data_IF_337845360905
#
_entry.id   IF_337845360905
#
_cell.length_a   1.000
_cell.length_b   1.000
_cell.length_c   1.000
_cell.angle_alpha   90.00
_cell.angle_beta   90.00
_cell.angle_gamma   90.00
#
_symmetry.space_group_name_H-M   'P 1'
#
loop_
_entity.id
_entity.type
_entity.pdbx_description
1 polymer ?
#
# COMPACT_ATOMS: atom_id res chain seq x y z
N UNK A 1 33.57 -10.47 -2.72
CA UNK A 1 32.28 -10.10 -1.60
C UNK A 1 32.33 -8.27 -1.67
N UNK A 2 31.30 -8.42 -2.09
CA UNK A 2 30.78 -6.69 -2.66
C UNK A 2 29.89 -6.44 -1.47
N UNK A 3 30.10 -5.58 -0.46
CA UNK A 3 29.61 -5.49 0.63
C UNK A 3 28.31 -4.31 0.48
N UNK A 4 26.94 -5.15 0.02
CA UNK A 4 25.72 -4.50 0.26
C UNK A 4 25.46 -3.94 1.89
N UNK A 5 24.98 -2.93 2.21
CA UNK A 5 24.18 -2.55 3.52
C UNK A 5 23.08 -2.95 3.47
N UNK A 6 22.36 -2.66 2.41
CA UNK A 6 20.64 -3.13 2.55
C UNK A 6 20.05 -4.25 1.55
N UNK A 7 19.13 -4.89 2.25
CA UNK A 7 19.15 -6.13 1.34
C UNK A 7 17.80 -5.88 0.57
N UNK A 8 18.17 -6.12 -0.66
CA UNK A 8 17.16 -6.50 -1.43
C UNK A 8 16.12 -7.70 -1.53
N UNK A 9 15.13 -7.46 -0.86
CA UNK A 9 13.75 -8.59 -1.14
C UNK A 9 13.71 -8.73 -2.61
N UNK A 10 12.96 -10.01 -3.28
CA UNK A 10 12.61 -10.07 -4.38
C UNK A 10 11.26 -9.27 -4.72
N UNK A 11 10.22 -9.02 -3.83
CA UNK A 11 9.53 -7.78 -4.05
C UNK A 11 9.58 -6.63 -4.15
N UNK A 12 10.94 -5.91 -3.69
CA UNK A 12 11.78 -4.67 -3.50
C UNK A 12 11.79 -4.31 -4.98
N UNK A 13 12.53 -6.06 -5.65
CA UNK A 13 13.67 -5.28 -6.92
C UNK A 13 12.74 -5.71 -7.98
N UNK A 14 11.20 -6.18 -7.87
CA UNK A 14 9.99 -5.90 -8.32
C UNK A 14 8.86 -4.60 -8.63
N UNK A 15 9.08 -3.83 -7.22
CA UNK A 15 8.74 -2.60 -7.45
C UNK A 15 9.75 -1.77 -7.77
N UNK A 16 10.77 -1.92 -7.79
CA UNK A 16 11.79 -1.41 -8.31
C UNK A 16 11.83 -1.60 -10.33
N UNK A 17 11.92 -2.70 -10.80
CA UNK A 17 11.52 -2.84 -11.79
C UNK A 17 9.81 -2.27 -12.73
N UNK A 18 8.95 -2.19 -11.74
CA UNK A 18 7.60 -1.26 -12.25
C UNK A 18 7.97 -0.36 -12.37
N UNK A 19 8.81 0.57 -10.96
CA UNK A 19 8.81 1.87 -11.24
C UNK A 19 9.71 2.29 -12.14
N UNK A 20 10.52 1.70 -12.66
CA UNK A 20 11.50 1.63 -14.04
C UNK A 20 10.96 1.83 -15.20
N UNK A 21 9.69 0.59 -15.95
CA UNK A 21 8.77 0.69 -16.69
C UNK A 21 7.94 1.89 -16.98
N UNK A 22 7.35 2.27 -15.84
CA UNK A 22 6.35 3.03 -15.46
C UNK A 22 6.88 4.18 -15.75
N UNK A 23 8.09 4.71 -15.52
CA UNK A 23 8.39 6.12 -15.24
C UNK A 23 10.24 6.37 -15.93
N UNK A 24 10.49 5.05 -15.96
CA UNK A 24 11.87 5.01 -16.85
C UNK A 24 13.30 5.43 -15.64
N UNK A 25 14.14 5.47 -16.58
CA UNK A 25 15.22 5.22 -15.55
C UNK A 25 15.55 6.53 -15.12
N UNK A 26 15.02 7.32 -13.45
CA UNK A 26 14.97 8.24 -12.78
C UNK A 26 15.87 8.41 -12.40
N UNK A 27 16.70 7.46 -11.45
CA UNK A 27 17.87 7.80 -10.77
C UNK A 27 18.91 7.03 -10.91
N UNK A 28 19.86 7.69 -11.24
CA UNK A 28 21.68 6.76 -11.71
C UNK A 28 21.85 5.75 -10.53
N UNK A 29 23.27 5.31 -10.82
CA UNK A 29 23.88 4.16 -10.06
C UNK A 29 24.97 5.32 -9.45
N UNK A 30 25.70 4.93 -8.17
CA UNK A 30 26.22 5.88 -7.98
C UNK A 30 28.14 5.42 -7.96
N UNK A 31 28.57 5.64 -8.40
CA UNK A 31 29.56 4.57 -8.32
C UNK A 31 31.40 5.63 -8.48
N UNK A 32 32.59 5.04 -7.67
CA UNK A 32 33.79 5.86 -7.47
C UNK A 32 34.36 6.14 -9.10
N UNK A 33 35.58 6.34 -9.04
CA UNK A 33 36.77 6.66 -9.74
C UNK A 33 37.34 5.95 -10.68
N UNK A 34 37.03 4.65 -9.80
CA UNK A 34 37.11 2.90 -10.05
C UNK A 34 35.93 1.72 -10.80
N UNK A 35 34.98 2.72 -10.50
CA UNK A 35 33.64 1.64 -10.92
C UNK A 35 32.95 0.86 -10.53
N UNK A 36 33.52 1.32 -8.77
CA UNK A 36 32.87 0.18 -7.44
C UNK A 36 31.60 1.10 -7.03
N UNK A 37 31.21 0.50 -7.17
CA UNK A 37 29.30 0.87 -6.53
C UNK A 37 29.44 1.48 -5.52
N UNK A 38 28.95 2.52 -5.33
CA UNK A 38 28.96 3.26 -3.86
C UNK A 38 27.45 2.80 -3.70
N UNK A 39 26.14 3.60 -4.40
CA UNK A 39 24.50 3.31 -4.12
C UNK A 39 23.94 2.90 -5.84
N UNK A 40 23.06 2.47 -5.10
CA UNK A 40 22.28 2.09 -6.47
C UNK A 40 22.18 0.35 -6.52
N UNK A 41 22.65 -0.79 -5.29
CA UNK A 41 22.15 -2.05 -6.00
C UNK A 41 21.00 -2.55 -6.50
N UNK A 42 19.94 -1.39 -5.70
CA UNK A 42 18.50 -2.17 -6.34
C UNK A 42 18.37 -1.99 -7.07
N UNK A 43 18.61 -0.76 -8.17
CA UNK A 43 18.24 -0.68 -9.45
C UNK A 43 19.56 -1.99 -10.42
N UNK A 44 20.54 -1.69 -9.93
CA UNK A 44 21.73 -2.95 -10.89
C UNK A 44 20.62 -4.44 -10.47
N UNK A 45 19.86 -4.56 -9.79
CA UNK A 45 19.48 -5.75 -9.59
C UNK A 45 17.90 -5.73 -10.61
N UNK A 46 17.19 -4.94 -10.54
CA UNK A 46 15.99 -4.37 -11.32
C UNK A 46 16.53 -4.49 -12.91
N UNK A 47 17.68 -3.61 -13.08
CA UNK A 47 18.18 -4.18 -14.28
C UNK A 47 18.57 -5.62 -15.47
N UNK A 48 19.23 -5.76 -14.33
CA UNK A 48 19.80 -7.19 -14.75
C UNK A 48 18.48 -8.27 -14.55
N UNK A 49 17.42 -7.99 -13.79
CA UNK A 49 16.04 -8.53 -14.24
C UNK A 49 15.74 -8.08 -15.73
N UNK A 50 15.59 -7.08 -15.96
CA UNK A 50 15.02 -6.18 -17.15
C UNK A 50 15.47 -6.55 -18.12
N UNK A 51 17.10 -7.04 -18.24
CA UNK A 51 17.94 -7.53 -19.25
C UNK A 51 19.22 -6.49 -20.09
N UNK A 52 19.21 -5.43 -19.07
CA UNK A 52 19.86 -4.27 -19.51
C UNK A 52 21.53 -3.95 -19.46
N UNK A 53 21.97 -4.23 -20.79
CA UNK A 53 23.34 -4.25 -20.65
C UNK A 53 24.31 -2.62 -20.10
N UNK A 54 23.59 -1.48 -20.32
CA UNK A 54 23.88 -0.48 -20.13
C UNK A 54 23.10 0.33 -19.14
N UNK A 55 23.52 1.07 -17.81
CA UNK A 55 22.80 1.68 -17.22
C UNK A 55 23.53 2.88 -16.56
N UNK A 56 22.89 4.54 -16.61
CA UNK A 56 22.80 5.81 -15.85
C UNK A 56 23.52 5.67 -14.76
N UNK A 57 25.38 6.00 -14.71
CA UNK A 57 26.05 6.06 -13.36
C UNK A 57 26.84 7.97 -13.52
N UNK A 58 26.55 8.01 -12.14
CA UNK A 58 27.00 8.79 -11.77
C UNK A 58 28.48 8.63 -10.95
N UNK A 59 29.64 9.39 -11.13
CA UNK A 59 30.94 9.04 -10.68
C UNK A 59 30.79 10.17 -9.67
N UNK A 60 31.03 9.68 -8.16
CA UNK A 60 31.66 10.80 -6.97
C UNK A 60 33.31 10.31 -6.76
N UNK A 61 33.81 11.38 -7.93
CA UNK A 61 35.56 11.56 -7.97
C UNK A 61 35.93 12.40 -6.67
N UNK A 62 36.93 12.35 -5.85
CA UNK A 62 37.73 12.83 -4.75
C UNK A 62 37.22 12.42 -3.52
N UNK A 63 36.25 11.10 -3.19
CA UNK A 63 36.05 10.76 -1.76
C UNK A 63 36.92 9.71 -0.89
N UNK A 64 37.47 9.93 0.21
CA UNK A 64 38.52 9.11 0.60
C UNK A 64 37.37 8.10 1.29
N UNK A 65 38.18 7.08 1.40
CA UNK A 65 37.38 5.67 1.40
C UNK A 65 36.77 5.64 2.60
N UNK A 66 36.80 6.45 3.64
CA UNK A 66 36.07 6.66 4.52
C UNK A 66 34.74 7.36 4.36
N UNK A 67 35.08 8.23 3.34
CA UNK A 67 33.65 8.97 3.01
C UNK A 67 32.32 8.32 2.30
N UNK A 68 33.21 7.47 1.36
CA UNK A 68 32.66 6.30 0.29
C UNK A 68 31.81 5.65 1.47
N UNK A 69 32.29 5.31 2.83
CA UNK A 69 31.90 4.60 3.60
C UNK A 69 30.89 5.25 3.61
N UNK A 70 31.06 6.35 4.68
CA UNK A 70 29.67 7.25 5.38
C UNK A 70 28.67 7.41 4.43
N UNK A 71 29.02 7.88 3.43
CA UNK A 71 27.68 7.99 2.53
C UNK A 71 27.17 6.77 1.88
N UNK A 72 27.96 5.78 1.61
CA UNK A 72 27.12 4.18 1.60
C UNK A 72 26.37 4.10 2.74
N UNK A 73 26.47 4.21 4.40
CA UNK A 73 25.60 4.86 5.06
C UNK A 73 24.27 5.52 5.57
N UNK A 74 24.91 6.94 4.49
CA UNK A 74 24.00 7.98 5.22
C UNK A 74 22.71 7.76 3.87
N UNK A 75 22.91 7.01 2.57
CA UNK A 75 21.93 6.96 1.58
C UNK A 75 21.11 6.44 1.92
N UNK A 76 21.49 4.90 2.64
CA UNK A 76 20.77 4.04 3.07
C UNK A 76 19.55 4.68 4.13
N UNK A 77 20.42 5.48 5.20
CA UNK A 77 19.38 5.71 6.55
C UNK A 77 18.58 6.59 6.24
N UNK A 78 19.18 7.55 5.59
CA UNK A 78 18.52 8.97 5.47
C UNK A 78 16.69 9.09 4.71
N UNK A 79 17.23 7.79 3.97
CA UNK A 79 15.28 7.71 3.04
C UNK A 79 14.62 6.89 4.25
N UNK A 80 15.33 6.09 4.86
CA UNK A 80 14.44 5.25 6.46
C UNK A 80 13.99 6.08 7.45
N UNK A 81 14.45 7.61 7.54
CA UNK A 81 14.26 8.02 8.63
C UNK A 81 13.22 9.25 8.22
N UNK A 82 12.73 9.62 6.99
CA UNK A 82 11.76 10.26 6.36
C UNK A 82 10.20 9.41 6.89
N UNK A 83 9.53 10.77 7.56
CA UNK A 83 8.55 9.87 7.43
C UNK A 83 7.34 10.21 6.56
N UNK A 84 5.71 9.98 6.61
CA UNK A 84 4.69 10.57 5.68
C UNK A 84 4.37 11.92 6.08
N UNK A 85 3.42 12.41 5.95
CA UNK A 85 2.44 13.55 6.05
C UNK A 85 1.29 12.62 5.76
N UNK A 86 0.40 12.22 6.83
CA UNK A 86 -0.11 11.14 6.23
C UNK A 86 -1.65 11.70 5.52
N UNK A 87 -2.32 12.65 6.27
CA UNK A 87 -3.30 13.49 5.53
C UNK A 87 -2.65 13.67 3.87
N UNK A 88 -1.72 14.60 3.51
CA UNK A 88 -1.32 14.90 2.75
C UNK A 88 -0.95 13.34 1.58
N UNK A 89 -0.35 12.76 2.18
CA UNK A 89 -0.15 11.20 1.35
C UNK A 89 -0.98 10.68 0.89
N UNK A 90 -2.34 10.62 1.77
CA UNK A 90 -3.41 10.39 1.37
C UNK A 90 -4.55 10.97 0.42
N UNK A 91 -4.54 11.89 0.57
CA UNK A 91 -5.16 12.83 -0.20
C UNK A 91 -4.59 13.29 -1.58
N UNK A 92 -2.69 12.91 -2.25
CA UNK A 92 -2.56 12.81 -3.48
C UNK A 92 -2.46 11.51 -3.72
N UNK A 93 -2.51 10.43 -2.95
CA UNK A 93 -3.04 8.68 -3.36
C UNK A 93 -4.56 8.91 -3.75
N UNK A 94 -6.05 9.45 -3.15
CA UNK A 94 -7.13 9.38 -3.52
C UNK A 94 -7.02 10.48 -4.80
N UNK A 95 -6.35 11.30 -5.15
CA UNK A 95 -6.29 11.83 -6.48
C UNK A 95 -6.01 11.34 -7.95
N UNK A 96 -4.66 10.63 -7.66
CA UNK A 96 -4.07 9.54 -8.58
C UNK A 96 -4.72 8.34 -8.86
N UNK A 97 -5.87 7.77 -7.65
CA UNK A 97 -6.82 6.76 -7.68
C UNK A 97 -7.98 7.43 -8.67
N UNK A 98 -8.40 8.50 -8.47
CA UNK A 98 -9.67 9.05 -8.97
C UNK A 98 -9.49 9.42 -10.41
N UNK A 99 -8.08 9.61 -10.88
CA UNK A 99 -7.37 9.98 -12.54
C UNK A 99 -7.67 8.26 -13.13
N UNK A 100 -7.73 7.44 -12.18
CA UNK A 100 -7.69 5.74 -12.88
C UNK A 100 -5.98 5.34 -12.98
N UNK A 101 -4.84 5.88 -12.58
CA UNK A 101 -3.23 5.97 -12.53
C UNK A 101 -3.39 4.33 -11.77
N UNK A 102 -2.36 3.61 -11.86
CA UNK A 102 -1.98 2.72 -11.31
C UNK A 102 -0.87 2.93 -10.29
N UNK A 103 -1.19 2.23 -9.20
CA UNK A 103 -0.44 1.94 -8.18
C UNK A 103 0.74 1.55 -7.29
N UNK A 104 0.78 0.60 -8.36
CA UNK A 104 1.49 -0.79 -8.32
C UNK A 104 2.89 -0.63 -8.66
N UNK A 105 3.17 0.95 -8.94
CA UNK A 105 4.60 1.30 -9.09
C UNK A 105 5.33 2.52 -7.91
N UNK A 106 4.62 2.75 -7.61
CA UNK A 106 4.72 3.36 -6.04
C UNK A 106 5.33 2.94 -4.71
N UNK A 107 5.47 1.79 -4.83
CA UNK A 107 5.93 0.94 -3.68
C UNK A 107 5.20 0.84 -2.43
N UNK A 108 4.04 1.38 -2.33
CA UNK A 108 2.82 0.35 -1.18
C UNK A 108 2.43 -0.65 -1.22
N UNK A 109 2.28 -1.40 -0.52
CA UNK A 109 1.43 -3.00 -1.05
C UNK A 109 0.05 -2.19 -0.94
N UNK A 110 -0.82 -3.39 -1.78
CA UNK A 110 -2.55 -3.23 -1.58
C UNK A 110 -2.97 -3.09 -0.28
N UNK A 111 -2.44 -3.92 0.81
CA UNK A 111 -2.71 -3.17 2.01
C UNK A 111 -2.87 -1.83 2.89
N UNK A 112 -1.77 -1.72 2.07
CA UNK A 112 -1.10 -0.18 2.72
C UNK A 112 -1.61 0.71 2.40
N UNK A 113 -2.16 0.78 0.29
CA UNK A 113 -2.91 1.55 0.00
C UNK A 113 -4.52 1.67 0.32
N UNK A 114 -4.96 0.64 0.73
CA UNK A 114 -6.26 0.36 1.24
C UNK A 114 -6.30 1.05 2.53
N UNK A 115 -5.76 0.72 3.59
CA UNK A 115 -5.64 1.87 4.73
C UNK A 115 -5.21 3.27 4.42
N UNK A 116 -4.45 3.40 3.73
CA UNK A 116 -4.63 4.70 3.41
C UNK A 116 -5.79 5.48 2.75
N UNK A 117 -6.56 5.13 2.13
CA UNK A 117 -7.48 5.60 1.04
C UNK A 117 -8.75 5.23 1.83
N UNK A 118 -8.51 4.25 2.81
CA UNK A 118 -9.98 4.77 3.78
C UNK A 118 -9.80 5.62 5.02
N UNK A 119 -8.86 5.97 5.26
CA UNK A 119 -8.74 6.94 5.98
C UNK A 119 -8.70 8.35 5.42
N UNK A 120 -8.89 8.48 4.59
CA UNK A 120 -8.89 9.99 3.57
C UNK A 120 -10.61 10.09 3.74
N UNK A 121 -11.50 9.02 3.78
CA UNK A 121 -12.70 8.98 3.66
C UNK A 121 -13.63 9.45 5.10
N UNK A 122 -12.85 9.43 5.88
CA UNK A 122 -13.22 9.68 7.61
C UNK A 122 -13.61 11.29 7.66
N UNK A 123 -12.63 12.15 6.78
CA UNK A 123 -12.56 13.55 7.27
C UNK A 123 -13.02 14.20 6.58
N UNK A 124 -13.86 14.12 5.38
CA UNK A 124 -14.82 14.64 4.80
C UNK A 124 -15.93 13.89 4.17
N UNK A 125 -16.69 14.00 4.84
CA UNK A 125 -18.54 13.83 4.57
C UNK A 125 -19.73 14.62 5.17
N UNK A 126 -19.00 15.54 4.94
CA UNK A 126 -20.25 16.73 4.93
C UNK A 126 -20.93 16.43 3.92
N UNK A 127 -22.10 15.60 4.28
CA UNK A 127 -23.39 15.35 3.19
C UNK A 127 -23.23 15.03 1.38
N UNK A 128 -23.01 13.85 0.79
CA UNK A 128 -23.49 13.47 -0.12
C UNK A 128 -24.81 12.57 -0.16
N UNK A 129 -25.94 13.53 0.31
CA UNK A 129 -27.19 12.86 0.29
C UNK A 129 -27.30 12.57 -0.97
N UNK A 130 -26.92 11.34 -1.60
CA UNK A 130 -27.99 10.53 -2.63
C UNK A 130 -29.10 10.30 -2.47
N UNK A 131 -30.52 11.16 -3.03
CA UNK A 131 -31.34 10.56 -2.52
C UNK A 131 -32.30 9.27 -2.82
N UNK A 132 -31.93 8.27 -2.45
CA UNK A 132 -32.92 7.52 -2.30
C UNK A 132 -34.88 7.75 -2.26
N UNK A 133 -35.69 8.19 -2.65
CA UNK A 133 -36.76 8.57 -2.40
C UNK A 133 -37.38 7.84 -1.31
N UNK A 134 -37.44 8.41 -0.60
CA UNK A 134 -38.67 7.79 1.05
C UNK A 134 -39.97 7.12 0.24
N UNK A 135 -39.76 5.89 0.92
CA UNK A 135 -41.39 5.16 0.89
C UNK A 135 -41.40 4.77 2.53
N UNK A 136 -42.17 6.17 2.67
CA UNK A 136 -42.50 6.04 4.35
C UNK A 136 -43.27 5.19 4.68
N UNK A 137 -42.94 3.89 5.36
CA UNK A 137 -43.51 3.41 6.08
C UNK A 137 -43.46 3.62 8.12
N UNK A 138 -44.61 4.17 7.97
CA UNK A 138 -45.15 4.29 9.48
C UNK A 138 -44.73 3.10 10.22
N UNK A 139 -44.38 3.05 11.16
CA UNK A 139 -43.81 1.82 12.37
C UNK A 139 -42.73 2.10 12.88
N UNK A 140 -42.92 2.28 14.67
CA UNK A 140 -41.88 2.07 15.36
C UNK A 140 -40.92 1.08 15.52
N UNK A 141 -40.58 0.42 14.53
CA UNK A 141 -39.43 -0.18 14.81
C UNK A 141 -38.29 0.07 14.38
N UNK A 142 -37.05 -0.42 15.29
CA UNK A 142 -35.36 -0.12 15.36
C UNK A 142 -35.20 -0.40 14.38
N UNK A 143 -35.00 -0.10 13.07
CA UNK A 143 -33.99 -0.62 12.14
C UNK A 143 -32.80 -0.90 12.54
N UNK A 144 -32.12 -2.13 12.35
CA UNK A 144 -30.81 -2.07 12.46
C UNK A 144 -29.92 -2.32 11.36
N UNK A 145 -28.59 -1.44 11.38
CA UNK A 145 -27.83 -1.57 10.26
C UNK A 145 -26.58 -1.98 10.06
N UNK A 146 -25.90 -3.03 9.09
CA UNK A 146 -25.01 -3.54 9.39
C UNK A 146 -24.43 -2.52 8.03
N UNK A 147 -22.84 -1.88 8.74
CA UNK A 147 -22.04 -1.13 8.00
C UNK A 147 -21.02 -1.73 7.22
N UNK A 148 -20.65 -1.79 5.84
CA UNK A 148 -19.53 -2.24 5.13
C UNK A 148 -19.44 -1.04 4.10
N UNK A 149 -18.02 -0.33 4.47
CA UNK A 149 -17.62 0.15 3.28
C UNK A 149 -18.24 2.14 2.97
N UNK A 150 -18.90 2.70 4.27
CA UNK A 150 -19.79 3.47 4.04
C UNK A 150 -21.29 3.24 3.48
N UNK A 151 -21.49 1.81 3.25
CA UNK A 151 -23.19 1.55 2.75
C UNK A 151 -23.30 0.58 4.21
N UNK A 152 -24.86 1.37 4.62
CA UNK A 152 -25.81 0.98 5.75
C UNK A 152 -26.67 0.08 5.03
N UNK A 153 -26.48 -0.94 5.17
CA UNK A 153 -27.37 -1.94 5.38
C UNK A 153 -28.63 -2.34 5.79
N UNK A 154 -30.40 -2.07 5.67
CA UNK A 154 -30.75 -2.24 6.85
C UNK A 154 -31.08 -3.51 6.92
N UNK A 155 -31.40 -4.04 8.31
CA UNK A 155 -31.38 -5.47 8.68
C UNK A 155 -32.67 -5.40 9.67
N UNK A 156 -33.04 -6.72 9.07
CA UNK A 156 -34.10 -6.73 10.06
C UNK A 156 -33.67 -7.60 11.29
N UNK A 157 -34.42 -7.32 12.71
CA UNK A 157 -33.67 -8.06 13.56
C UNK A 157 -33.48 -9.69 13.48
N UNK A 158 -34.78 -10.68 12.99
CA UNK A 158 -34.10 -11.87 12.71
C UNK A 158 -32.98 -11.68 11.74
N UNK A 159 -32.21 -11.39 10.90
CA UNK A 159 -31.06 -10.84 9.97
C UNK A 159 -30.10 -10.88 10.75
N UNK A 160 -30.08 -9.77 11.74
CA UNK A 160 -29.15 -9.51 12.91
C UNK A 160 -28.92 -10.26 13.57
N UNK A 161 -29.87 -10.99 14.21
CA UNK A 161 -29.81 -11.99 15.36
C UNK A 161 -28.93 -13.19 14.44
N UNK A 162 -29.42 -13.77 13.11
CA UNK A 162 -28.70 -14.77 12.36
C UNK A 162 -27.43 -14.59 12.57
N UNK A 163 -26.97 -13.30 11.67
CA UNK A 163 -25.35 -12.75 11.18
C UNK A 163 -24.43 -12.67 12.53
N UNK A 164 -25.23 -12.74 13.66
CA UNK A 164 -24.41 -12.42 15.22
C UNK A 164 -24.36 -13.75 15.87
N UNK A 165 -24.91 -14.63 15.45
CA UNK A 165 -25.11 -16.33 15.89
C UNK A 165 -23.91 -17.00 14.66
N UNK A 166 -23.81 -16.56 13.36
CA UNK A 166 -23.05 -16.90 12.28
C UNK A 166 -21.57 -16.25 12.37
N UNK A 167 -21.26 -15.28 13.40
CA UNK A 167 -20.40 -14.45 13.98
C UNK A 167 -19.56 -15.58 14.70
N UNK A 168 -20.07 -15.16 15.75
CA UNK A 168 -20.17 -16.19 17.09
C UNK A 168 -19.74 -17.62 16.54
N UNK A 169 -20.59 -18.54 16.25
CA UNK A 169 -20.27 -20.13 15.96
C UNK A 169 -18.29 -20.12 15.22
N UNK A 170 -18.29 -19.03 14.16
CA UNK A 170 -17.57 -18.83 13.33
C UNK A 170 -15.87 -18.64 14.16
N UNK A 171 -15.88 -18.10 15.31
CA UNK A 171 -14.89 -17.12 16.60
C UNK A 171 -14.52 -18.44 16.94
N UNK A 172 -16.19 -19.28 17.56
CA UNK A 172 -15.81 -20.68 18.54
C UNK A 172 -15.10 -21.58 17.71
N UNK A 173 -15.09 -21.70 16.42
CA UNK A 173 -14.33 -22.91 15.84
C UNK A 173 -13.45 -22.42 14.93
N UNK A 174 -12.96 -21.30 15.02
CA UNK A 174 -11.42 -20.65 14.72
C UNK A 174 -10.62 -19.80 15.42
N UNK A 175 -11.08 -19.80 16.36
CA UNK A 175 -10.73 -18.56 17.24
C UNK A 175 -10.12 -17.88 17.02
N UNK A 176 -10.93 -16.73 16.20
CA UNK A 176 -10.90 -15.67 15.34
C UNK A 176 -11.73 -14.67 14.55
N UNK A 177 -12.19 -13.75 14.88
CA UNK A 177 -12.74 -13.32 13.59
C UNK A 177 -12.24 -12.89 11.91
N UNK A 178 -10.81 -12.97 12.22
CA UNK A 178 -10.65 -13.21 10.69
C UNK A 178 -10.83 -13.99 9.45
N UNK A 179 -11.21 -13.55 8.54
CA UNK A 179 -11.85 -15.05 7.44
C UNK A 179 -13.00 -15.03 7.35
N UNK A 180 -13.51 -14.52 8.51
CA UNK A 180 -15.29 -14.75 8.53
C UNK A 180 -15.89 -14.36 6.95
N UNK A 181 -15.70 -12.78 6.94
CA UNK A 181 -15.70 -12.10 5.15
C UNK A 181 -15.97 -13.35 4.10
N UNK A 182 -14.91 -13.85 4.05
CA UNK A 182 -14.18 -14.62 2.82
C UNK A 182 -15.12 -15.92 3.35
N UNK A 183 -15.21 -16.61 4.72
CA UNK A 183 -16.13 -17.62 4.66
C UNK A 183 -17.64 -17.90 4.30
N UNK A 184 -18.05 -16.29 4.71
CA UNK A 184 -19.52 -16.09 4.48
C UNK A 184 -19.73 -15.83 2.38
N UNK A 185 -18.68 -14.96 2.03
CA UNK A 185 -18.47 -15.08 0.90
C UNK A 185 -18.19 -16.74 -0.39
N UNK A 186 -18.06 -17.21 0.77
CA UNK A 186 -18.13 -18.95 0.29
C UNK A 186 -19.09 -19.70 0.21
N UNK A 187 -20.03 -18.84 1.08
CA UNK A 187 -21.02 -19.78 1.36
C UNK A 187 -21.23 -20.83 2.20
N UNK A 188 -19.96 -20.71 3.22
CA UNK A 188 -19.39 -21.97 3.99
C UNK A 188 -20.10 -21.47 5.61
N UNK A 189 -20.81 -20.22 5.72
CA UNK A 189 -21.34 -19.81 6.93
C UNK A 189 -22.72 -19.84 6.96
N UNK A 190 -23.87 -20.36 6.73
CA UNK A 190 -24.98 -20.46 7.08
C UNK A 190 -25.33 -21.40 8.30
#
# INVERSE_FOLDING_TARGET
MKRTLAHNSVEQVDQIVASIQEYGWTNPILIDENNVVIAGHGRIAAATQLGMDDVPCIVLAGLTENQKKAYRLADNRIPLNAGWDEELLSAELADLAADDFSLDSIGFTQRELDNLLSAAVCDDTEGMDIPFEKDEAKSGVKVQYLSFGGHKIPATDEEADRFDCAVSRYVDDNGSYIGFVSALLAGEVC
#
